data_IF_905665320347
#
_entry.id   IF_905665320347
#
_cell.length_a   1.000
_cell.length_b   1.000
_cell.length_c   1.000
_cell.angle_alpha   90.00
_cell.angle_beta   90.00
_cell.angle_gamma   90.00
#
_symmetry.space_group_name_H-M   'P 1'
#
loop_
_entity.id
_entity.type
_entity.pdbx_description
1 polymer ?
#
# COMPACT_ATOMS: atom_id res chain seq x y z
N UNK A 1 -28.47 -14.42 37.94
CA UNK A 1 -27.84 -14.26 36.97
C UNK A 1 -26.79 -14.99 36.72
N UNK A 2 -25.67 -15.35 37.24
CA UNK A 2 -24.50 -15.78 36.82
C UNK A 2 -24.48 -16.87 36.76
N UNK A 3 -25.48 -18.15 37.72
CA UNK A 3 -25.43 -19.25 37.79
C UNK A 3 -26.63 -19.89 36.46
N UNK A 4 -27.27 -18.72 35.91
CA UNK A 4 -27.96 -19.19 34.40
C UNK A 4 -26.90 -19.53 33.01
N UNK A 5 -26.03 -18.56 33.42
CA UNK A 5 -24.50 -18.40 31.97
C UNK A 5 -24.02 -19.17 32.02
N UNK A 6 -23.76 -19.77 33.73
CA UNK A 6 -22.42 -20.47 33.52
C UNK A 6 -23.47 -21.74 33.37
N UNK A 7 -24.74 -22.24 33.59
CA UNK A 7 -25.39 -23.69 33.16
C UNK A 7 -25.59 -23.58 31.25
N UNK A 8 -25.94 -22.45 30.97
CA UNK A 8 -26.00 -22.21 29.34
C UNK A 8 -25.11 -22.74 28.45
N UNK A 9 -23.90 -22.43 28.87
CA UNK A 9 -21.94 -22.35 28.12
C UNK A 9 -21.64 -22.76 28.73
N UNK A 10 -21.85 -23.50 29.99
CA UNK A 10 -20.71 -24.59 30.19
C UNK A 10 -19.87 -25.70 29.90
N UNK A 11 -20.57 -26.18 28.40
CA UNK A 11 -20.10 -26.94 27.97
C UNK A 11 -19.32 -26.71 26.50
N UNK A 12 -19.97 -25.06 26.29
CA UNK A 12 -18.98 -24.36 25.16
C UNK A 12 -17.67 -24.17 25.14
N UNK A 13 -16.42 -24.39 24.26
CA UNK A 13 -15.20 -23.85 23.97
C UNK A 13 -15.07 -22.48 23.93
N UNK A 14 -14.53 -21.86 24.61
CA UNK A 14 -14.26 -20.18 24.60
C UNK A 14 -14.71 -19.82 22.79
N UNK A 15 -13.78 -20.16 21.93
CA UNK A 15 -14.05 -19.84 20.39
C UNK A 15 -15.65 -20.28 19.84
N UNK A 16 -16.28 -21.32 20.33
CA UNK A 16 -17.51 -21.89 19.84
C UNK A 16 -18.83 -20.98 20.85
N UNK A 17 -18.03 -20.58 21.76
CA UNK A 17 -18.98 -19.55 22.76
C UNK A 17 -19.11 -18.29 21.76
N UNK A 18 -17.88 -17.80 21.23
CA UNK A 18 -17.95 -16.04 20.73
C UNK A 18 -18.76 -16.19 19.30
N UNK A 19 -18.19 -17.65 18.92
CA UNK A 19 -19.27 -17.35 17.44
C UNK A 19 -20.80 -17.66 17.53
N UNK A 20 -21.17 -18.71 18.51
CA UNK A 20 -22.33 -18.47 19.15
C UNK A 20 -23.21 -17.10 19.33
N UNK A 21 -22.36 -16.52 20.06
CA UNK A 21 -22.95 -15.02 20.75
C UNK A 21 -22.99 -14.02 19.35
N UNK A 22 -21.99 -14.58 18.52
CA UNK A 22 -21.78 -13.28 17.38
C UNK A 22 -22.99 -13.68 16.14
N UNK A 23 -23.26 -14.38 16.27
CA UNK A 23 -24.15 -15.50 15.16
C UNK A 23 -25.28 -15.63 15.41
N UNK A 24 -25.92 -16.54 16.42
CA UNK A 24 -27.01 -16.71 16.43
C UNK A 24 -28.16 -15.81 17.40
N UNK A 25 -29.33 -15.58 17.18
CA UNK A 25 -30.65 -14.90 17.52
C UNK A 25 -31.14 -15.23 19.16
N UNK A 26 -31.28 -15.40 19.97
CA UNK A 26 -32.03 -13.64 20.08
C UNK A 26 -30.03 -12.84 20.38
N UNK A 27 -29.24 -13.89 21.03
CA UNK A 27 -27.82 -12.71 21.49
C UNK A 27 -27.35 -11.71 20.80
N UNK A 28 -27.06 -12.01 19.06
CA UNK A 28 -26.45 -11.09 18.20
C UNK A 28 -26.93 -9.92 18.55
N UNK A 29 -28.13 -9.75 18.47
CA UNK A 29 -29.03 -8.36 18.82
C UNK A 29 -29.30 -7.93 20.18
N UNK A 30 -29.60 -8.61 21.13
CA UNK A 30 -29.32 -8.48 22.09
C UNK A 30 -27.90 -7.75 22.71
N UNK A 31 -27.26 -8.29 22.17
CA UNK A 31 -25.98 -7.52 22.65
C UNK A 31 -25.08 -7.14 21.78
N UNK A 32 -25.84 -6.26 20.92
CA UNK A 32 -24.96 -5.80 19.62
C UNK A 32 -24.24 -4.35 19.89
N UNK A 33 -24.64 -3.48 21.27
CA UNK A 33 -23.05 -2.94 21.20
C UNK A 33 -22.19 -3.42 22.60
N UNK A 34 -22.08 -4.41 22.73
CA UNK A 34 -20.91 -5.12 23.30
C UNK A 34 -20.27 -5.72 22.48
N UNK A 35 -21.05 -6.43 21.41
CA UNK A 35 -20.08 -7.28 20.40
C UNK A 35 -19.36 -6.44 19.31
N UNK A 36 -20.30 -4.81 19.00
CA UNK A 36 -19.28 -3.99 17.96
C UNK A 36 -18.07 -3.33 18.73
N UNK A 37 -17.98 -3.29 20.80
CA UNK A 37 -16.92 -2.97 21.03
C UNK A 37 -15.83 -4.08 21.31
N UNK A 38 -16.26 -5.30 21.04
CA UNK A 38 -15.63 -6.96 20.48
C UNK A 38 -14.72 -6.58 19.59
N UNK A 39 -15.64 -6.04 18.54
CA UNK A 39 -15.20 -6.09 16.90
C UNK A 39 -13.85 -5.32 17.05
N UNK A 40 -14.09 -3.51 17.66
CA UNK A 40 -13.41 -2.61 17.28
C UNK A 40 -12.12 -3.45 18.12
N UNK A 41 -12.11 -4.09 19.26
CA UNK A 41 -11.21 -4.76 20.11
C UNK A 41 -10.19 -5.49 19.64
N UNK A 42 -10.66 -6.17 18.51
CA UNK A 42 -9.87 -7.54 17.66
C UNK A 42 -9.39 -6.70 16.41
N UNK A 43 -10.10 -5.67 15.98
CA UNK A 43 -8.88 -4.49 14.94
C UNK A 43 -7.87 -3.81 15.40
N UNK A 44 -7.94 -3.38 16.97
CA UNK A 44 -6.99 -3.04 17.54
C UNK A 44 -5.47 -3.78 17.31
N UNK A 45 -4.20 -3.13 16.75
CA UNK A 45 -3.01 -3.98 17.14
C UNK A 45 -2.63 -4.30 18.11
N UNK A 46 -2.86 -5.49 18.51
CA UNK A 46 -2.03 -5.77 20.02
C UNK A 46 -0.72 -5.63 20.48
N UNK A 47 0.37 -5.39 18.99
CA UNK A 47 1.67 -4.91 19.71
C UNK A 47 2.46 -4.54 18.77
N UNK A 48 3.44 -2.96 19.74
CA UNK A 48 3.63 -2.25 18.59
C UNK A 48 4.93 -2.56 17.41
N UNK A 49 4.73 -3.82 17.45
CA UNK A 49 5.98 -4.02 16.37
C UNK A 49 5.63 -3.81 14.65
N UNK A 50 4.22 -3.57 14.86
CA UNK A 50 3.30 -2.73 13.29
C UNK A 50 4.05 -2.01 13.33
N UNK A 51 3.84 -0.66 14.40
CA UNK A 51 4.39 0.47 14.14
C UNK A 51 6.02 0.81 14.19
N UNK A 52 7.10 -0.10 15.22
CA UNK A 52 8.55 -0.51 14.64
C UNK A 52 8.71 -0.77 13.57
N UNK A 53 7.95 -1.52 12.85
CA UNK A 53 8.25 -1.71 11.10
C UNK A 53 8.66 -0.54 10.25
N UNK A 54 7.30 0.27 10.77
CA UNK A 54 6.27 1.51 9.98
C UNK A 54 8.06 2.55 10.06
N UNK A 55 8.06 2.63 11.28
CA UNK A 55 9.50 3.98 11.48
C UNK A 55 10.56 3.44 10.97
N UNK A 56 11.13 2.21 11.04
CA UNK A 56 12.05 1.70 10.05
C UNK A 56 12.07 1.67 8.73
N UNK A 57 11.32 1.31 8.21
CA UNK A 57 10.55 1.86 6.70
C UNK A 57 11.13 3.27 6.64
N UNK A 58 10.01 4.04 7.23
CA UNK A 58 10.31 5.61 7.16
C UNK A 58 12.14 6.00 7.10
N UNK A 59 12.63 5.43 8.53
CA UNK A 59 14.21 5.50 8.27
C UNK A 59 15.06 5.44 7.30
N UNK A 60 14.53 4.31 6.44
CA UNK A 60 15.25 4.03 5.37
C UNK A 60 14.52 4.69 3.94
N UNK A 61 13.29 5.28 3.94
CA UNK A 61 12.89 6.15 2.87
C UNK A 61 13.42 7.32 2.86
N UNK A 62 13.47 8.55 4.02
CA UNK A 62 13.27 9.49 4.21
C UNK A 62 15.02 9.82 5.25
N UNK A 63 16.20 9.38 4.42
CA UNK A 63 17.28 9.54 5.22
C UNK A 63 17.72 10.80 5.48
N UNK A 64 17.75 11.39 6.44
CA UNK A 64 18.32 12.34 7.41
C UNK A 64 19.19 13.61 6.01
N UNK A 65 19.95 13.03 5.34
CA UNK A 65 21.05 13.95 4.47
C UNK A 65 20.19 14.04 3.48
N UNK A 66 19.40 13.78 2.52
CA UNK A 66 19.18 14.16 1.16
C UNK A 66 17.75 14.19 0.60
N UNK A 67 16.34 13.89 1.62
CA UNK A 67 15.35 13.20 1.35
C UNK A 67 14.17 14.89 1.40
N UNK A 68 13.89 15.07 0.49
CA UNK A 68 12.39 16.09 -0.09
C UNK A 68 11.51 15.87 -0.38
N UNK A 69 10.71 14.46 -0.07
CA UNK A 69 10.09 13.83 -0.39
C UNK A 69 8.82 14.37 0.70
N UNK A 70 7.75 14.47 -0.42
CA UNK A 70 6.30 15.44 0.42
C UNK A 70 5.83 14.17 1.16
N UNK A 71 5.17 14.83 2.34
CA UNK A 71 4.51 14.06 3.31
C UNK A 71 3.65 12.66 2.68
N UNK A 72 2.89 12.97 1.41
CA UNK A 72 1.46 12.27 0.81
C UNK A 72 2.75 10.76 0.45
N UNK A 73 3.84 11.54 0.10
CA UNK A 73 4.48 10.06 -1.47
C UNK A 73 5.63 9.28 0.42
N UNK A 74 6.15 9.89 1.22
CA UNK A 74 6.60 9.40 2.16
C UNK A 74 5.44 8.24 2.87
N UNK A 75 4.57 8.35 2.97
CA UNK A 75 2.99 7.66 3.54
C UNK A 75 3.13 6.42 2.76
N UNK A 76 2.71 6.80 1.43
CA UNK A 76 2.39 5.63 0.39
C UNK A 76 3.96 4.74 0.15
N UNK A 77 5.18 5.69 0.73
CA UNK A 77 6.30 4.58 0.10
C UNK A 77 6.38 3.44 1.56
N UNK A 78 6.23 3.90 2.63
CA UNK A 78 5.71 3.53 3.72
C UNK A 78 4.89 2.26 3.67
N UNK A 79 3.71 2.42 3.08
CA UNK A 79 2.47 1.59 2.67
C UNK A 79 3.42 0.41 1.90
N UNK A 80 3.79 0.79 0.96
CA UNK A 80 4.53 -0.04 -0.02
C UNK A 80 5.54 -1.07 0.65
N UNK A 81 6.37 0.00 1.38
CA UNK A 81 7.55 -0.82 2.22
C UNK A 81 6.68 -1.94 3.37
N UNK A 82 5.59 -1.79 4.03
CA UNK A 82 5.30 -2.38 4.83
C UNK A 82 4.17 -3.43 4.47
N UNK A 83 3.43 -3.27 3.80
CA UNK A 83 2.29 -4.15 3.04
C UNK A 83 2.45 -4.71 1.60
N UNK A 84 3.23 -3.95 1.18
CA UNK A 84 3.69 -4.46 -0.32
C UNK A 84 3.85 -5.81 -0.72
N UNK A 85 3.83 -6.41 -1.89
CA UNK A 85 4.10 -7.91 -1.93
C UNK A 85 5.77 -8.05 -2.15
N UNK A 86 6.16 -9.44 -1.75
CA UNK A 86 7.58 -9.55 -2.17
C UNK A 86 8.35 -9.17 -3.71
N UNK A 87 9.66 -8.28 -3.73
CA UNK A 87 9.85 -8.26 -5.07
C UNK A 87 9.71 -9.28 -6.09
N UNK A 88 9.87 -10.63 -5.62
CA UNK A 88 9.56 -11.74 -6.33
C UNK A 88 8.25 -11.75 -7.34
N UNK A 89 7.10 -11.35 -6.31
CA UNK A 89 5.95 -11.25 -6.26
C UNK A 89 5.34 -10.48 -7.30
N UNK A 90 5.85 -9.31 -7.21
CA UNK A 90 5.72 -7.73 -7.91
C UNK A 90 5.48 -7.42 -8.92
N UNK A 91 4.17 -7.36 -9.85
CA UNK A 91 3.89 -7.25 -11.27
C UNK A 91 4.31 -5.79 -11.66
N UNK A 92 5.64 -5.06 -12.05
CA UNK A 92 5.19 -3.85 -12.23
C UNK A 92 4.58 -3.14 -13.88
N UNK A 93 3.88 -3.93 -14.50
CA UNK A 93 3.49 -3.60 -15.53
C UNK A 93 2.35 -2.78 -15.55
N UNK A 94 1.31 -2.57 -14.72
CA UNK A 94 0.00 -1.96 -14.39
C UNK A 94 0.93 -0.42 -13.83
N UNK A 95 1.46 -0.96 -12.87
CA UNK A 95 2.09 0.76 -12.28
C UNK A 95 2.94 1.82 -13.38
N UNK A 96 4.35 0.72 -14.30
CA UNK A 96 4.44 1.32 -15.85
C UNK A 96 3.69 2.25 -16.19
N UNK A 97 2.52 1.23 -16.79
CA UNK A 97 1.14 1.60 -17.41
C UNK A 97 0.94 3.32 -17.11
N UNK A 98 0.66 3.19 -15.91
CA UNK A 98 -0.37 3.99 -15.53
C UNK A 98 0.97 5.18 -15.25
N UNK A 99 2.35 4.97 -15.18
CA UNK A 99 3.42 6.12 -14.72
C UNK A 99 3.81 6.81 -15.93
N UNK A 100 3.25 6.02 -17.61
CA UNK A 100 3.49 6.32 -18.57
C UNK A 100 2.35 7.61 -19.13
N UNK A 101 0.77 7.03 -18.87
CA UNK A 101 -0.18 7.98 -18.87
C UNK A 101 -0.36 9.01 -18.16
N UNK A 102 -0.28 8.98 -16.75
CA UNK A 102 -0.80 10.03 -16.22
C UNK A 102 0.07 11.25 -16.14
N UNK A 103 1.05 11.65 -16.13
CA UNK A 103 2.22 12.86 -16.60
C UNK A 103 1.66 13.51 -17.86
N UNK A 104 1.42 14.93 -17.06
CA UNK A 104 1.01 16.34 -18.64
C UNK A 104 1.89 16.44 -19.57
N UNK A 105 3.27 15.73 -18.76
CA UNK A 105 4.18 15.77 -20.56
C UNK A 105 4.35 14.68 -20.47
N UNK A 106 4.34 14.20 -22.08
CA UNK A 106 5.18 12.82 -22.73
C UNK A 106 6.52 12.48 -21.89
N UNK A 107 6.48 10.96 -21.16
CA UNK A 107 7.21 10.31 -20.64
C UNK A 107 8.33 10.13 -21.95
N UNK A 108 10.08 9.86 -21.88
CA UNK A 108 10.58 9.27 -22.86
C UNK A 108 11.49 8.32 -22.57
N UNK A 109 10.98 6.94 -22.16
CA UNK A 109 11.75 6.04 -21.78
C UNK A 109 12.96 5.70 -22.51
N UNK A 110 12.89 6.34 -23.84
CA UNK A 110 13.71 6.13 -24.56
C UNK A 110 14.56 7.77 -25.27
N UNK A 111 15.17 7.85 -24.38
CA UNK A 111 15.74 9.50 -24.07
C UNK A 111 17.22 8.80 -24.36
N UNK A 112 17.71 9.00 -25.92
CA UNK A 112 18.89 9.43 -26.11
C UNK A 112 19.46 10.39 -26.04
N UNK A 113 20.67 11.06 -25.38
CA UNK A 113 21.27 11.68 -24.86
C UNK A 113 22.07 12.14 -25.65
N UNK A 114 22.00 13.87 -26.57
CA UNK A 114 22.87 14.59 -27.52
C UNK A 114 24.35 13.39 -27.73
N UNK A 115 25.01 12.44 -27.16
CA UNK A 115 26.06 11.68 -28.05
C UNK A 115 26.15 11.05 -28.68
N UNK A 116 24.79 10.32 -29.49
CA UNK A 116 24.44 9.12 -30.02
C UNK A 116 23.70 9.60 -30.73
N UNK A 117 24.25 10.60 -31.65
CA UNK A 117 23.77 11.19 -33.15
C UNK A 117 25.21 11.27 -34.09
N UNK A 118 26.10 10.50 -33.53
CA UNK A 118 27.15 10.35 -34.85
C UNK A 118 27.10 9.00 -35.47
N UNK A 119 26.37 8.90 -36.00
CA UNK A 119 26.21 7.75 -37.17
C UNK A 119 25.46 8.03 -38.53
N UNK A 120 24.59 8.94 -38.55
CA UNK A 120 23.73 9.50 -39.49
C UNK A 120 24.49 10.61 -40.28
N UNK A 121 25.33 10.42 -41.03
CA UNK A 121 25.97 11.42 -42.35
C UNK A 121 24.42 10.53 -43.49
N UNK A 122 23.93 11.34 -43.52
CA UNK A 122 22.95 11.22 -45.09
C UNK A 122 23.66 12.41 -45.66
N UNK A 123 24.42 12.31 -46.48
CA UNK A 123 25.44 13.87 -47.64
C UNK A 123 24.04 13.68 -48.66
N UNK A 124 23.38 15.17 -48.16
CA UNK A 124 22.83 15.73 -49.39
C UNK A 124 23.73 16.57 -49.78
N UNK A 125 24.39 16.55 -51.09
CA UNK A 125 24.91 17.80 -51.40
C UNK A 125 23.94 18.75 -52.41
N UNK A 126 23.17 20.04 -52.09
CA UNK A 126 22.60 20.46 -52.95
C UNK A 126 21.33 20.84 -52.49
N UNK A 127 21.31 22.35 -51.71
CA UNK A 127 20.63 23.14 -51.75
C UNK A 127 21.30 24.42 -51.40
N UNK A 128 21.62 25.30 -52.14
CA UNK A 128 21.90 26.78 -52.20
C UNK A 128 20.06 27.38 -52.13
N UNK A 129 20.05 28.18 -51.59
CA UNK A 129 19.38 29.56 -51.24
C UNK A 129 18.95 30.79 -50.43
N UNK A 130 19.15 30.90 -50.02
CA UNK A 130 19.12 32.63 -49.71
C UNK A 130 18.22 33.11 -48.66
N UNK A 131 18.44 33.57 -47.38
CA UNK A 131 17.73 34.61 -46.73
C UNK A 131 16.47 35.63 -47.25
N UNK A 132 15.89 35.16 -46.75
CA UNK A 132 14.70 36.87 -45.99
C UNK A 132 14.41 36.17 -45.00
#
# INVERSE_FOLDING_TARGET
MKMLISRMFKDKNYLSLWELMMTKEPYCLEYKNILHFVHIMLVLPVSSAVCERGFSSQKRIKPDVRASLHTDTVEDLIWISVEGPSLEDFDARESVANWFTQGQRARRPHYRGMGQLRGIFCKDPGAAHTFV
#
